data_IF_857550560295
#
_entry.id   IF_857550560295
#
_cell.length_a   1.000
_cell.length_b   1.000
_cell.length_c   1.000
_cell.angle_alpha   90.00
_cell.angle_beta   90.00
_cell.angle_gamma   90.00
#
_symmetry.space_group_name_H-M   'P 1'
#
loop_
_entity.id
_entity.type
_entity.pdbx_description
1 polymer ?
#
# COMPACT_ATOMS: atom_id res chain seq x y z
N UNK A 1 -3.71 -10.80 2.22
CA UNK A 1 -4.48 -10.24 1.16
C UNK A 1 -3.88 -10.56 -0.25
N UNK A 2 -2.39 -10.88 -0.55
CA UNK A 2 -1.73 -11.13 -1.86
C UNK A 2 -2.10 -12.71 -2.26
N UNK A 3 -2.14 -13.72 -0.49
CA UNK A 3 -2.87 -15.25 -1.28
C UNK A 3 -3.84 -14.83 -1.71
N UNK A 4 -4.91 -13.77 -0.70
CA UNK A 4 -6.08 -14.01 -1.65
C UNK A 4 -6.34 -13.53 -2.96
N UNK A 5 -5.73 -12.78 -3.45
CA UNK A 5 -5.73 -12.23 -5.25
C UNK A 5 -4.91 -13.28 -5.78
N UNK A 6 -4.44 -13.92 -5.45
CA UNK A 6 -3.62 -15.29 -6.17
C UNK A 6 -4.58 -16.39 -5.94
N UNK A 7 -5.03 -16.52 -5.64
CA UNK A 7 -6.56 -17.58 -5.18
C UNK A 7 -7.69 -17.39 -6.22
N UNK A 8 -7.87 -15.78 -6.24
CA UNK A 8 -8.82 -15.23 -7.35
C UNK A 8 -8.02 -15.41 -8.45
N UNK A 9 -7.39 -15.00 -8.66
CA UNK A 9 -5.94 -15.67 -10.09
C UNK A 9 -6.25 -16.79 -11.26
N UNK A 10 -6.19 -17.38 -9.94
CA UNK A 10 -6.17 -19.06 -10.22
C UNK A 10 -7.78 -19.62 -10.76
N UNK A 11 -8.28 -18.96 -9.61
CA UNK A 11 -10.22 -19.33 -10.43
C UNK A 11 -9.76 -18.92 -11.67
N UNK A 12 -9.28 -17.62 -11.97
CA UNK A 12 -9.79 -17.13 -13.37
C UNK A 12 -8.69 -17.83 -14.57
N UNK A 13 -7.31 -17.92 -14.32
CA UNK A 13 -6.93 -19.06 -14.54
C UNK A 13 -7.37 -20.04 -15.38
N UNK A 14 -8.17 -20.76 -14.25
CA UNK A 14 -8.81 -22.39 -14.49
C UNK A 14 -9.81 -22.38 -15.38
N UNK A 15 -11.07 -21.08 -15.76
CA UNK A 15 -11.78 -20.70 -16.43
C UNK A 15 -10.93 -20.37 -17.64
N UNK A 16 -10.17 -19.41 -17.95
CA UNK A 16 -9.60 -19.06 -19.19
C UNK A 16 -8.75 -20.09 -20.05
N UNK A 17 -8.29 -21.41 -18.82
CA UNK A 17 -7.47 -22.56 -19.60
C UNK A 17 -8.72 -23.43 -19.71
N UNK A 18 -9.81 -23.54 -20.02
CA UNK A 18 -10.83 -24.45 -20.25
C UNK A 18 -11.00 -25.37 -18.93
N UNK A 19 -10.58 -25.10 -17.58
CA UNK A 19 -10.38 -26.34 -16.97
C UNK A 19 -11.78 -26.89 -16.36
N UNK A 20 -12.14 -27.57 -15.71
CA UNK A 20 -13.19 -28.12 -14.55
C UNK A 20 -13.75 -27.30 -13.95
N UNK A 21 -15.17 -26.97 -14.23
CA UNK A 21 -16.10 -25.83 -13.38
C UNK A 21 -15.27 -26.32 -11.62
N UNK A 22 -15.46 -27.20 -11.04
CA UNK A 22 -14.76 -27.73 -9.76
C UNK A 22 -13.97 -26.72 -9.56
N UNK A 23 -12.40 -26.85 -10.51
CA UNK A 23 -11.32 -26.29 -10.19
C UNK A 23 -11.52 -24.72 -9.76
N UNK A 24 -12.50 -24.22 -10.82
CA UNK A 24 -12.19 -22.30 -10.61
C UNK A 24 -12.91 -22.36 -8.99
N UNK A 25 -14.29 -23.50 -8.65
CA UNK A 25 -14.87 -22.97 -7.55
C UNK A 25 -13.99 -23.44 -6.37
N UNK A 26 -12.93 -24.47 -6.07
CA UNK A 26 -12.23 -24.52 -5.37
C UNK A 26 -11.32 -23.54 -4.89
N UNK A 27 -10.76 -22.80 -5.92
CA UNK A 27 -9.74 -21.71 -5.75
C UNK A 27 -11.13 -20.13 -5.14
N UNK A 28 -12.10 -19.95 -5.68
CA UNK A 28 -12.90 -18.88 -5.04
C UNK A 28 -13.63 -19.47 -3.80
N UNK A 29 -13.47 -20.66 -3.26
CA UNK A 29 -14.21 -20.87 -1.87
C UNK A 29 -12.93 -20.41 -1.10
N UNK A 30 -11.52 -21.42 -1.21
CA UNK A 30 -10.61 -20.35 -0.69
C UNK A 30 -10.46 -19.32 -0.42
N UNK A 31 -10.15 -18.66 -1.43
CA UNK A 31 -10.29 -17.02 -1.23
C UNK A 31 -11.69 -16.34 -0.35
N UNK A 32 -12.60 -17.36 -0.27
CA UNK A 32 -13.75 -16.88 0.61
C UNK A 32 -13.51 -16.85 2.27
N UNK A 33 -12.52 -18.14 2.18
CA UNK A 33 -12.47 -18.79 3.64
C UNK A 33 -11.35 -17.92 4.21
N UNK A 34 -10.56 -17.38 3.43
CA UNK A 34 -9.62 -16.59 3.63
C UNK A 34 -9.60 -15.16 3.74
N UNK A 35 -10.60 -14.63 3.55
CA UNK A 35 -11.43 -13.64 3.38
C UNK A 35 -11.73 -13.20 5.05
N UNK A 36 -12.98 -14.22 5.16
CA UNK A 36 -13.64 -14.52 6.34
C UNK A 36 -12.58 -14.61 7.62
N UNK A 37 -11.24 -14.97 7.47
CA UNK A 37 -10.60 -15.46 8.82
C UNK A 37 -9.66 -14.01 8.83
N UNK A 38 -9.16 -13.36 7.61
CA UNK A 38 -8.50 -11.75 7.74
C UNK A 38 -9.83 -11.44 8.58
N UNK A 39 -10.94 -11.17 8.63
CA UNK A 39 -11.75 -10.81 9.09
C UNK A 39 -12.14 -11.00 10.36
N UNK A 40 -12.11 -12.25 10.44
CA UNK A 40 -12.08 -12.56 12.19
C UNK A 40 -10.94 -11.87 12.99
N UNK A 41 -9.92 -12.28 12.15
CA UNK A 41 -8.32 -12.09 12.91
C UNK A 41 -7.55 -10.68 13.09
N UNK A 42 -7.62 -10.18 11.82
CA UNK A 42 -7.08 -8.93 11.59
C UNK A 42 -7.77 -7.39 11.52
N UNK A 43 -8.76 -7.58 11.60
CA UNK A 43 -9.90 -6.18 11.36
C UNK A 43 -10.27 -5.60 13.00
N UNK A 44 -9.90 -4.45 13.16
CA UNK A 44 -9.86 -3.62 14.53
C UNK A 44 -11.03 -3.51 14.59
N UNK A 45 -11.06 -2.74 15.65
CA UNK A 45 -12.86 -1.94 15.85
C UNK A 45 -13.11 -0.66 15.25
N UNK A 46 -12.16 -0.44 14.90
CA UNK A 46 -12.30 0.93 14.03
C UNK A 46 -12.75 0.45 12.25
N UNK A 47 -12.77 -0.77 11.96
CA UNK A 47 -13.04 -1.51 10.50
C UNK A 47 -11.44 -1.74 10.04
N UNK A 48 -10.50 -1.01 10.14
CA UNK A 48 -9.33 -1.50 9.56
C UNK A 48 -8.41 -2.64 10.04
N UNK A 49 -7.97 -3.41 8.75
CA UNK A 49 -6.83 -4.51 8.82
C UNK A 49 -5.35 -4.10 9.55
N UNK A 50 -5.32 -5.01 10.75
CA UNK A 50 -3.52 -4.70 11.34
C UNK A 50 -3.39 -6.12 11.48
N UNK A 51 -1.74 -5.86 11.65
CA UNK A 51 -1.32 -7.19 12.11
C UNK A 51 -1.38 -7.60 13.23
N UNK A 52 -1.21 -8.84 13.34
CA UNK A 52 -1.85 -9.44 14.12
C UNK A 52 -1.02 -10.32 14.84
N UNK A 53 -0.48 -10.24 16.00
CA UNK A 53 0.36 -10.65 16.97
C UNK A 53 -0.31 -11.84 17.59
N UNK A 54 0.42 -13.37 16.80
CA UNK A 54 -0.65 -14.91 17.05
C UNK A 54 -0.13 -15.12 18.38
N UNK A 55 1.06 -15.00 18.49
CA UNK A 55 1.79 -15.45 20.21
C UNK A 55 0.82 -14.99 20.94
N UNK A 56 0.44 -13.54 21.60
CA UNK A 56 -0.28 -13.16 22.12
C UNK A 56 -1.55 -12.80 21.88
N UNK A 57 -2.24 -13.14 21.15
CA UNK A 57 -3.54 -12.71 20.73
C UNK A 57 -4.38 -11.81 20.30
N UNK A 58 -2.84 -10.74 20.23
CA UNK A 58 -3.77 -8.91 19.91
C UNK A 58 -3.74 -8.44 18.78
N UNK A 59 -4.13 -7.80 18.23
CA UNK A 59 -3.46 -7.21 17.08
C UNK A 59 -2.70 -5.63 17.82
N UNK A 60 -2.14 -5.73 16.12
CA UNK A 60 -0.76 -4.83 16.87
C UNK A 60 -1.63 -3.03 16.72
N UNK A 61 -1.37 -2.36 18.09
CA UNK A 61 -1.50 -1.03 18.04
C UNK A 61 -1.35 0.05 16.78
N UNK A 62 -0.14 -0.13 15.99
CA UNK A 62 0.50 0.81 15.18
C UNK A 62 -0.23 0.29 13.69
N UNK A 63 -0.54 1.50 12.91
CA UNK A 63 -1.45 1.54 11.68
C UNK A 63 -0.23 1.54 10.59
N UNK A 64 -0.15 0.70 9.85
CA UNK A 64 0.60 0.62 8.87
C UNK A 64 0.47 0.90 7.29
N UNK A 65 0.69 1.12 6.08
CA UNK A 65 0.15 1.56 4.90
C UNK A 65 0.39 -0.53 4.55
N UNK A 66 0.39 -1.44 4.95
CA UNK A 66 -0.26 -2.98 4.70
C UNK A 66 -1.63 -2.79 4.96
N UNK A 67 -2.60 -1.54 5.21
CA UNK A 67 -3.78 -1.87 6.13
C UNK A 67 -4.57 -1.47 4.28
N UNK A 68 -3.86 -1.09 3.20
CA UNK A 68 -4.07 -0.79 2.15
C UNK A 68 -4.33 -1.74 1.43
N UNK A 69 -3.55 -3.15 1.97
CA UNK A 69 -3.34 -4.30 0.91
C UNK A 69 -5.31 -5.31 0.74
N UNK A 70 -5.57 -5.14 2.00
CA UNK A 70 -7.21 -5.77 1.55
C UNK A 70 -7.99 -4.73 0.38
N UNK A 71 -7.48 -4.00 0.22
CA UNK A 71 -8.13 -2.85 -0.94
C UNK A 71 -7.42 -3.23 -2.14
N UNK A 72 -6.76 -3.13 -2.28
CA UNK A 72 -5.72 -3.71 -3.33
C UNK A 72 -6.17 -4.65 -4.04
N UNK A 73 -5.68 -5.75 -2.82
CA UNK A 73 -6.63 -7.08 -3.25
C UNK A 73 -7.92 -7.69 -3.92
N UNK A 74 -8.66 -5.97 -3.75
CA UNK A 74 -10.14 -6.21 -3.54
C UNK A 74 -10.64 -7.62 -2.83
N UNK A 75 -10.26 -7.63 -1.96
CA UNK A 75 -10.88 -8.49 -0.60
C UNK A 75 -11.53 -7.54 0.06
N UNK A 76 -11.39 -6.25 0.40
CA UNK A 76 -12.15 -5.18 1.34
C UNK A 76 -13.88 -5.07 0.35
N UNK A 77 -14.90 -4.54 1.44
CA UNK A 77 -15.85 -4.02 1.12
C UNK A 77 -15.98 -2.70 1.10
N UNK A 78 -16.92 -2.10 0.30
CA UNK A 78 -17.04 -0.46 0.39
C UNK A 78 -17.34 0.09 1.58
N UNK A 79 -17.39 -1.06 2.53
CA UNK A 79 -17.17 -0.10 4.18
C UNK A 79 -16.22 -0.49 4.47
N UNK A 80 -15.22 -1.29 4.34
CA UNK A 80 -13.97 -1.79 4.93
C UNK A 80 -13.27 -0.70 4.17
N UNK A 81 -13.22 -0.16 2.65
CA UNK A 81 -12.56 0.54 2.09
C UNK A 81 -13.13 2.52 2.30
N UNK A 82 -14.16 2.66 3.12
CA UNK A 82 -14.21 4.14 3.77
C UNK A 82 -13.71 3.93 5.07
N UNK A 83 -14.08 2.79 5.60
CA UNK A 83 -12.99 2.93 7.20
C UNK A 83 -11.57 2.99 7.19
N UNK A 84 -10.93 2.40 6.49
CA UNK A 84 -9.50 2.13 5.80
C UNK A 84 -8.93 4.08 5.41
N UNK A 85 -10.07 4.42 4.11
CA UNK A 85 -9.63 5.97 4.12
C UNK A 85 -9.65 6.92 5.20
N UNK A 86 -10.88 6.87 5.98
CA UNK A 86 -10.62 7.57 6.96
C UNK A 86 -9.33 7.54 7.61
N UNK A 87 -8.89 6.68 8.01
CA UNK A 87 -7.71 6.32 8.89
C UNK A 87 -6.31 6.39 8.46
N UNK A 88 -6.49 6.40 6.93
CA UNK A 88 -5.32 6.70 6.13
C UNK A 88 -4.98 7.99 5.73
N UNK A 89 -6.23 9.04 5.59
CA UNK A 89 -5.85 10.50 5.23
C UNK A 89 -5.51 10.97 6.41
N UNK A 90 -6.08 10.46 7.93
CA UNK A 90 -5.74 11.35 8.96
C UNK A 90 -4.42 10.82 9.81
N UNK A 91 -3.54 9.29 9.53
CA UNK A 91 -2.81 9.16 9.93
C UNK A 91 -1.43 8.63 9.10
N UNK A 92 -1.59 8.48 7.77
CA UNK A 92 -0.79 8.08 6.77
C UNK A 92 -0.48 8.79 5.17
N UNK A 93 -1.29 10.04 5.04
CA UNK A 93 -1.40 10.44 4.17
C UNK A 93 -0.33 11.66 4.69
N UNK A 94 1.16 12.42 3.98
CA UNK A 94 1.75 13.16 4.36
C UNK A 94 1.76 14.27 3.11
N UNK A 95 2.74 15.65 3.15
CA UNK A 95 3.14 16.08 2.37
C UNK A 95 3.32 15.63 1.09
N UNK A 96 4.26 14.94 0.76
CA UNK A 96 4.99 14.23 0.08
C UNK A 96 5.06 12.72 -0.14
N UNK A 97 3.60 12.36 -0.06
CA UNK A 97 3.05 11.27 -0.48
C UNK A 97 2.65 10.45 0.76
N UNK A 98 2.92 8.89 1.01
CA UNK A 98 2.30 7.95 1.67
C UNK A 98 3.29 7.73 2.60
N UNK A 99 3.03 7.77 4.28
CA UNK A 99 4.03 6.82 5.15
C UNK A 99 4.01 5.58 5.07
N UNK A 100 5.18 5.23 5.65
CA UNK A 100 5.16 3.43 5.70
C UNK A 100 4.03 2.95 7.17
N UNK A 101 4.19 3.86 7.86
CA UNK A 101 3.93 3.33 9.49
C UNK A 101 3.52 5.22 9.99
N UNK A 102 1.94 4.50 10.55
CA UNK A 102 2.00 6.05 12.03
C UNK A 102 2.34 6.40 12.30
N UNK A 103 2.93 7.72 12.85
CA UNK A 103 3.64 7.85 14.02
C UNK A 103 3.55 7.35 15.11
N UNK A 104 4.25 6.44 16.06
CA UNK A 104 4.19 6.18 17.42
C UNK A 104 5.73 6.20 18.05
N UNK A 105 5.36 5.82 19.39
CA UNK A 105 6.15 6.04 20.66
C UNK A 105 7.31 5.20 20.57
N UNK A 106 8.13 3.97 19.56
CA UNK A 106 8.61 3.26 19.71
C UNK A 106 9.70 4.32 19.26
N UNK A 107 11.04 3.86 20.14
CA UNK A 107 11.96 4.86 20.25
C UNK A 107 12.73 3.87 18.90
N UNK A 108 13.86 5.10 18.26
CA UNK A 108 14.57 4.37 17.25
C UNK A 108 14.05 5.01 15.77
N UNK A 109 14.96 4.57 14.72
CA UNK A 109 14.64 4.69 13.69
C UNK A 109 14.70 3.26 12.89
N UNK A 110 13.34 3.44 12.00
CA UNK A 110 13.31 1.62 11.36
C UNK A 110 12.91 2.18 10.24
N UNK A 111 13.46 1.40 9.41
CA UNK A 111 13.65 0.99 7.72
C UNK A 111 12.21 1.10 6.81
N UNK A 112 11.23 0.99 7.69
CA UNK A 112 9.88 0.82 7.28
C UNK A 112 9.22 1.77 8.80
N UNK A 113 9.73 2.99 9.34
CA UNK A 113 8.89 3.55 10.18
C UNK A 113 9.08 4.98 9.64
N UNK A 114 8.25 5.53 10.54
CA UNK A 114 7.88 6.94 10.32
C UNK A 114 9.23 8.10 10.46
N UNK A 115 9.33 8.44 9.87
CA UNK A 115 8.75 9.32 8.09
C UNK A 115 8.97 8.79 6.97
N UNK A 116 9.44 6.92 7.07
CA UNK A 116 9.72 6.74 5.65
C UNK A 116 8.18 6.40 4.71
N UNK A 117 8.58 6.89 3.22
CA UNK A 117 7.73 6.77 2.67
C UNK A 117 8.77 5.78 1.22
N UNK A 118 7.82 4.60 1.06
CA UNK A 118 8.64 3.82 0.10
C UNK A 118 7.61 3.54 -1.36
N UNK A 119 8.49 3.58 -2.81
CA UNK A 119 7.68 3.21 -3.41
C UNK A 119 6.75 2.38 -4.18
N UNK A 120 6.64 1.15 -3.49
CA UNK A 120 5.62 0.45 -3.58
C UNK A 120 4.26 0.47 -2.38
N UNK A 121 4.29 1.13 -1.77
CA UNK A 121 3.33 1.53 -0.85
C UNK A 121 2.30 2.88 -1.55
N UNK A 122 3.10 3.92 -1.93
CA UNK A 122 2.24 4.77 -3.13
C UNK A 122 1.50 4.13 -3.92
N UNK A 123 2.34 3.15 -4.71
CA UNK A 123 1.37 2.52 -5.70
C UNK A 123 0.48 1.61 -5.79
N UNK A 124 0.72 0.69 -4.29
CA UNK A 124 -0.40 -0.06 -3.52
C UNK A 124 -2.08 0.81 -3.52
N UNK A 125 -1.58 2.17 -2.41
CA UNK A 125 -2.20 2.85 -2.15
C UNK A 125 -3.16 3.90 -3.29
N UNK A 126 -2.32 4.39 -4.70
CA UNK A 126 -3.02 4.45 -5.03
C UNK A 126 -4.31 3.55 -6.22
N UNK A 127 -3.64 2.60 -6.24
CA UNK A 127 -4.62 1.67 -6.92
C UNK A 127 -5.71 0.97 -6.03
N UNK A 128 -5.38 0.60 -4.96
CA UNK A 128 -6.98 0.35 -3.98
C UNK A 128 -7.66 1.89 -3.72
N UNK A 129 -6.84 3.06 -3.72
CA UNK A 129 -8.04 4.23 -3.87
C UNK A 129 -8.76 3.96 -5.21
N UNK A 130 -8.39 4.13 -6.18
CA UNK A 130 -9.02 3.92 -7.33
C UNK A 130 -9.77 2.93 -7.65
N UNK A 131 -9.62 1.96 -7.51
CA UNK A 131 -10.42 0.40 -7.02
C UNK A 131 -11.59 0.68 -6.38
N UNK A 132 -11.75 1.55 -5.04
CA UNK A 132 -13.23 1.94 -4.24
C UNK A 132 -13.84 3.51 -4.95
N UNK A 133 -13.30 3.42 -5.90
CA UNK A 133 -14.09 5.00 -6.23
C UNK A 133 -13.40 6.14 -5.96
N UNK A 134 -12.48 6.54 -5.21
CA UNK A 134 -11.35 7.39 -4.88
C UNK A 134 -10.46 7.95 -5.44
N UNK A 135 -10.65 7.77 -7.57
CA UNK A 135 -9.78 8.56 -7.97
C UNK A 135 -9.18 9.50 -7.99
N UNK A 136 -9.97 11.28 -7.46
CA UNK A 136 -9.38 11.88 -7.14
C UNK A 136 -7.86 11.98 -6.05
N UNK A 137 -8.49 11.17 -5.05
CA UNK A 137 -7.34 11.10 -4.19
C UNK A 137 -6.10 9.96 -4.49
N UNK A 138 -6.75 9.05 -5.12
CA UNK A 138 -5.32 8.37 -6.19
C UNK A 138 -4.41 9.20 -6.92
N UNK A 139 -5.02 10.20 -7.77
CA UNK A 139 -4.39 11.14 -8.28
C UNK A 139 -3.73 12.16 -7.78
N UNK A 140 -4.37 12.77 -6.19
CA UNK A 140 -3.53 13.27 -5.31
C UNK A 140 -2.41 12.77 -4.96
N UNK A 141 -2.17 11.48 -4.77
CA UNK A 141 -1.14 10.69 -4.00
C UNK A 141 -0.14 10.40 -5.13
N UNK A 142 -0.73 10.60 -6.37
CA UNK A 142 0.57 10.36 -7.68
C UNK A 142 1.26 11.73 -7.81
N UNK A 143 0.33 12.81 -7.89
CA UNK A 143 0.96 13.88 -7.99
C UNK A 143 2.03 14.29 -6.86
N UNK A 144 1.80 14.23 -5.23
CA UNK A 144 2.63 14.32 -4.13
C UNK A 144 3.71 13.60 -4.80
N UNK A 145 4.09 11.97 -5.05
CA UNK A 145 5.16 11.24 -5.53
C UNK A 145 5.59 12.11 -6.62
N UNK A 146 5.27 12.15 -7.53
CA UNK A 146 5.59 12.93 -8.83
C UNK A 146 6.56 13.86 -8.57
N UNK A 147 6.06 14.60 -7.49
CA UNK A 147 6.54 15.80 -6.93
C UNK A 147 8.05 15.78 -6.25
N UNK A 148 7.52 14.60 -5.35
CA UNK A 148 8.36 14.04 -4.56
C UNK A 148 10.32 13.78 -5.09
N UNK A 149 9.79 12.72 -6.14
CA UNK A 149 11.03 12.60 -7.03
C UNK A 149 11.33 13.64 -7.60
N UNK A 150 11.04 14.05 -8.41
CA UNK A 150 11.44 15.17 -9.01
C UNK A 150 12.12 15.98 -8.52
N UNK A 151 11.88 16.76 -7.45
CA UNK A 151 12.28 17.19 -6.64
C UNK A 151 13.52 16.72 -5.92
N UNK A 152 13.78 15.50 -5.78
CA UNK A 152 14.46 14.86 -5.15
C UNK A 152 15.78 14.58 -6.27
N UNK A 153 15.30 14.30 -7.52
CA UNK A 153 16.12 13.70 -8.18
C UNK A 153 17.03 15.08 -8.99
N UNK A 154 15.96 16.59 -9.01
CA UNK A 154 16.89 17.58 -9.64
C UNK A 154 18.19 18.14 -8.66
N UNK A 155 18.18 17.47 -7.16
CA UNK A 155 18.67 18.27 -6.22
C UNK A 155 20.34 17.21 -6.25
N UNK A 156 19.63 15.37 -6.58
CA UNK A 156 20.69 14.65 -6.16
C UNK A 156 20.85 14.01 -7.31
N UNK A 157 20.49 13.99 -8.42
CA UNK A 157 20.76 13.32 -9.76
C UNK A 157 20.80 12.00 -9.61
N UNK A 158 19.83 11.30 -8.78
CA UNK A 158 19.62 10.10 -8.29
C UNK A 158 18.04 9.78 -7.78
N UNK A 159 17.86 8.20 -8.16
CA UNK A 159 16.55 7.93 -7.73
C UNK A 159 17.16 7.11 -6.07
N UNK A 160 16.40 6.95 -4.77
CA UNK A 160 16.88 6.50 -4.06
C UNK A 160 15.51 5.57 -3.49
N UNK A 161 16.12 4.69 -2.56
CA UNK A 161 15.00 3.49 -2.10
C UNK A 161 14.00 4.09 -1.55
N UNK A 162 14.21 5.02 -0.89
CA UNK A 162 12.79 5.21 0.23
C UNK A 162 13.22 7.21 0.15
N UNK A 163 12.01 7.59 1.07
CA UNK A 163 12.10 9.12 0.91
C UNK A 163 11.35 9.69 2.43
N UNK A 164 12.05 11.02 2.73
CA UNK A 164 11.25 11.26 3.88
C UNK A 164 9.97 11.87 3.17
N UNK A 165 9.03 11.66 3.33
CA UNK A 165 7.63 12.19 2.73
C UNK A 165 7.02 13.44 3.74
N UNK A 166 7.33 13.69 5.24
CA UNK A 166 7.11 14.90 5.30
C UNK A 166 7.85 16.22 4.83
N UNK A 167 9.16 15.94 4.54
CA UNK A 167 10.30 17.20 4.26
C UNK A 167 10.35 17.06 2.87
N UNK A 168 10.18 16.19 2.14
CA UNK A 168 10.13 15.66 0.81
C UNK A 168 12.08 15.71 0.59
N UNK A 169 12.62 15.07 1.14
CA UNK A 169 13.91 15.00 1.02
C UNK A 169 14.62 13.40 1.01
N UNK A 170 15.50 12.89 0.87
CA UNK A 170 15.90 11.77 0.86
C UNK A 170 17.38 11.39 1.92
N UNK A 171 16.59 12.53 3.09
CA UNK A 171 17.11 12.60 4.32
C UNK A 171 16.53 12.02 5.36
N UNK A 172 16.64 10.60 5.21
CA UNK A 172 16.53 9.45 7.09
C UNK A 172 17.28 8.76 7.47
N UNK A 173 16.73 8.87 8.55
CA UNK A 173 17.38 8.28 9.67
C UNK A 173 17.23 6.53 9.79
N UNK A 174 18.00 5.81 9.33
CA UNK A 174 18.39 4.03 9.53
C UNK A 174 19.34 3.28 10.05
N UNK A 175 18.69 2.86 11.70
CA UNK A 175 19.57 2.44 12.27
C UNK A 175 20.12 1.17 11.79
N UNK A 176 19.17 0.22 10.49
CA UNK A 176 19.61 -0.96 10.30
C UNK A 176 20.38 -0.82 9.00
N UNK A 177 20.92 0.39 8.26
CA UNK A 177 21.90 0.30 6.93
C UNK A 177 22.66 1.52 7.52
N UNK A 178 23.58 0.96 7.11
CA UNK A 178 24.72 1.95 6.70
C UNK A 178 24.69 3.00 5.75
N UNK A 179 23.40 3.56 5.83
CA UNK A 179 23.69 4.75 4.61
C UNK A 179 22.43 3.89 3.54
N UNK A 180 21.41 5.05 2.96
CA UNK A 180 20.20 4.50 2.08
C UNK A 180 21.02 4.74 0.77
N UNK A 181 21.05 3.26 -0.10
CA UNK A 181 21.86 2.80 -1.46
C UNK A 181 20.18 3.74 -2.21
N UNK A 182 21.37 4.47 -3.33
CA UNK A 182 20.90 4.94 -4.59
C UNK A 182 20.19 3.68 -5.37
N UNK A 183 18.62 3.54 -5.58
CA UNK A 183 17.67 2.45 -5.83
C UNK A 183 16.71 3.08 -7.53
N UNK A 184 17.62 2.53 -8.72
CA UNK A 184 16.82 3.15 -9.58
C UNK A 184 15.15 2.54 -10.06
N UNK A 185 15.43 0.95 -9.33
CA UNK A 185 14.50 0.15 -9.62
C UNK A 185 12.87 0.27 -9.67
N UNK A 186 12.37 -0.10 -8.60
CA UNK A 186 10.84 0.04 -8.01
C UNK A 186 10.29 1.37 -7.66
N UNK A 187 11.57 2.72 -7.89
CA UNK A 187 11.10 3.78 -7.51
C UNK A 187 11.15 4.64 -8.66
N UNK A 188 11.71 4.34 -9.94
CA UNK A 188 11.78 4.42 -11.11
C UNK A 188 10.10 3.95 -11.99
N UNK A 189 9.89 2.54 -11.52
CA UNK A 189 8.95 2.12 -11.81
C UNK A 189 7.68 2.61 -11.11
N UNK A 190 7.38 3.18 -10.33
CA UNK A 190 5.82 3.57 -9.91
C UNK A 190 5.77 4.96 -9.93
N UNK A 191 7.42 5.75 -9.86
CA UNK A 191 7.56 6.77 -10.84
C UNK A 191 6.67 7.28 -12.05
N UNK A 192 6.76 6.13 -13.31
CA UNK A 192 6.67 6.25 -14.32
C UNK A 192 4.91 5.58 -13.76
N UNK A 193 4.74 4.67 -13.61
CA UNK A 193 3.38 4.60 -13.33
C UNK A 193 2.08 5.56 -12.47
N UNK A 194 2.63 6.28 -11.60
CA UNK A 194 2.20 7.81 -11.67
C UNK A 194 2.38 8.74 -12.28
N UNK A 195 3.02 9.08 -13.35
CA UNK A 195 2.91 9.97 -14.35
C UNK A 195 1.68 9.77 -15.57
N UNK A 196 1.63 7.98 -15.57
CA UNK A 196 0.81 7.51 -16.21
C UNK A 196 -0.76 8.16 -16.16
N UNK A 197 -0.83 7.56 -14.54
CA UNK A 197 -2.10 7.60 -13.96
C UNK A 197 -2.48 8.47 -14.20
N UNK A 198 -1.69 10.08 -14.04
CA UNK A 198 -2.14 11.11 -13.81
C UNK A 198 -2.65 12.06 -15.09
N UNK A 199 -1.77 11.19 -16.16
CA UNK A 199 -2.61 11.49 -17.94
C UNK A 199 -3.57 10.82 -18.34
N UNK A 200 -3.95 9.61 -18.03
CA UNK A 200 -5.39 8.94 -18.11
C UNK A 200 -6.23 10.08 -17.03
N UNK A 201 -6.11 10.51 -16.25
CA UNK A 201 -6.71 10.52 -15.15
C UNK A 201 -7.23 12.70 -16.38
N UNK A 202 -6.28 12.92 -16.58
CA UNK A 202 -6.73 14.24 -17.18
C UNK A 202 -7.03 13.93 -18.78
N UNK A 203 -7.51 13.12 -19.14
CA UNK A 203 -7.90 12.66 -20.51
C UNK A 203 -9.61 12.70 -20.39
N UNK A 204 -9.80 12.06 -19.04
CA UNK A 204 -11.90 11.64 -18.85
C UNK A 204 -12.00 12.94 -19.09
#
# INVERSE_FOLDING_TARGET
>A
SLLYRMEINMADFARILGKPEDESALWLRRAGERAERMRQYLKDADGCFRDYNFVTGKLSPDFSCASAFPLYAGLATEREAADFYSAFTAKLEAEYGVLANAKNDIPGSYQWGYPNGWAPHQMIVMQALDRYGYQADAARIAQKYVMLIDRVFVATGKLWEKYNVLNGSNEVEDEDQGGMPPMMGWTAGVYRFAQSYLKEEQSK
#
